data_IF_244367182076
#
_entry.id   IF_244367182076
#
_cell.length_a   1.000
_cell.length_b   1.000
_cell.length_c   1.000
_cell.angle_alpha   90.00
_cell.angle_beta   90.00
_cell.angle_gamma   90.00
#
_symmetry.space_group_name_H-M   'P 1'
#
loop_
_entity.id
_entity.type
_entity.pdbx_description
1 polymer ?
#
# COMPACT_ATOMS: atom_id res chain seq x y z
N UNK A 1 -18.21 10.83 17.93
CA UNK A 1 -18.05 10.66 16.69
C UNK A 1 -18.04 12.24 16.31
N UNK A 2 -16.68 12.88 15.70
CA UNK A 2 -16.28 14.01 15.13
C UNK A 2 -17.15 13.84 13.71
N UNK A 3 -16.63 15.08 13.12
CA UNK A 3 -17.93 15.20 11.77
C UNK A 3 -16.32 15.54 10.40
N UNK A 4 -15.52 14.64 11.06
CA UNK A 4 -14.18 14.59 9.80
C UNK A 4 -14.02 13.54 8.91
N UNK A 5 -13.88 13.39 7.55
CA UNK A 5 -14.15 12.40 7.10
C UNK A 5 -12.68 11.82 7.15
N UNK A 6 -12.35 10.31 7.22
CA UNK A 6 -10.71 9.38 7.18
C UNK A 6 -10.75 10.15 5.45
N UNK A 7 -9.67 10.01 5.22
CA UNK A 7 -8.83 10.04 4.07
C UNK A 7 -7.91 9.73 3.43
N UNK A 8 -7.91 8.15 3.03
CA UNK A 8 -6.64 7.31 3.12
C UNK A 8 -5.65 7.98 2.58
N UNK A 9 -6.06 8.30 0.86
CA UNK A 9 -5.44 8.29 -0.21
C UNK A 9 -4.05 9.93 0.53
N UNK A 10 -5.00 11.05 1.05
CA UNK A 10 -4.26 12.11 1.24
C UNK A 10 -3.19 11.73 2.44
N UNK A 11 -3.54 11.01 3.70
CA UNK A 11 -2.58 11.01 4.56
C UNK A 11 -1.56 10.07 3.77
N UNK A 12 -1.33 9.01 3.29
CA UNK A 12 -0.59 8.60 2.21
C UNK A 12 0.33 9.64 1.76
N UNK A 13 -0.30 10.52 1.00
CA UNK A 13 0.61 11.81 0.54
C UNK A 13 1.38 12.58 1.68
N UNK A 14 0.66 12.63 2.53
CA UNK A 14 0.98 13.38 3.75
C UNK A 14 2.78 12.82 4.18
N UNK A 15 2.23 11.70 3.93
CA UNK A 15 3.38 10.45 4.87
C UNK A 15 4.64 10.58 4.28
N UNK A 16 4.66 10.48 2.36
CA UNK A 16 5.31 10.64 1.73
C UNK A 16 5.86 11.65 1.91
N UNK A 17 5.75 12.80 1.69
CA UNK A 17 6.10 14.02 1.74
C UNK A 17 7.30 14.22 2.75
N UNK A 18 7.04 13.81 4.20
CA UNK A 18 7.95 13.39 5.03
C UNK A 18 8.93 12.87 5.03
N UNK A 19 9.11 11.69 4.10
CA UNK A 19 9.64 10.14 3.91
C UNK A 19 10.14 10.21 2.59
N UNK A 20 10.18 11.70 1.85
CA UNK A 20 10.37 11.31 0.26
C UNK A 20 12.13 11.14 0.20
N UNK A 21 12.56 12.30 0.92
CA UNK A 21 14.11 12.47 1.22
C UNK A 21 15.06 11.70 1.67
N UNK A 22 14.79 10.50 2.24
CA UNK A 22 15.75 9.74 3.37
C UNK A 22 14.85 8.35 2.82
N UNK A 23 14.04 7.97 2.04
CA UNK A 23 13.84 6.72 1.34
C UNK A 23 13.09 6.68 -0.28
N UNK A 24 14.19 5.57 -0.29
CA UNK A 24 14.15 5.16 -2.14
C UNK A 24 12.73 4.82 -2.63
N UNK A 25 11.94 4.37 -1.77
CA UNK A 25 10.20 3.88 -2.36
C UNK A 25 9.52 3.70 -0.85
N UNK A 26 8.72 3.42 -1.03
CA UNK A 26 6.89 3.65 0.13
C UNK A 26 6.73 2.20 -0.30
N UNK A 27 5.76 1.72 0.85
CA UNK A 27 4.68 0.69 0.66
C UNK A 27 3.44 1.70 1.39
N UNK A 28 2.20 2.22 0.31
CA UNK A 28 1.09 2.15 1.15
C UNK A 28 0.35 1.12 1.93
N UNK A 29 0.45 0.71 2.78
CA UNK A 29 -0.12 -0.58 3.76
C UNK A 29 -1.38 -0.43 4.67
N UNK A 30 -2.37 -0.79 4.69
CA UNK A 30 -3.73 -0.94 5.80
C UNK A 30 -3.10 -1.36 6.62
N UNK A 31 -3.67 -0.50 8.22
CA UNK A 31 -2.95 -1.33 9.39
C UNK A 31 -3.51 -2.54 9.19
N UNK A 32 -4.91 -3.14 8.92
CA UNK A 32 -5.41 -4.28 9.28
C UNK A 32 -5.17 -5.26 8.40
N UNK A 33 -4.20 -5.05 7.52
CA UNK A 33 -4.00 -6.29 6.36
C UNK A 33 -2.37 -6.95 6.62
N UNK A 34 -2.30 -8.07 7.49
CA UNK A 34 -1.29 -8.53 8.16
C UNK A 34 -0.82 -9.55 6.86
N UNK A 35 0.52 -9.65 6.46
CA UNK A 35 0.92 -10.26 5.25
C UNK A 35 1.21 -11.80 6.64
N UNK A 36 0.97 -12.96 5.91
CA UNK A 36 1.11 -14.87 6.46
C UNK A 36 1.74 -15.58 5.40
N UNK A 37 2.36 -14.92 4.69
CA UNK A 37 3.39 -15.66 3.59
C UNK A 37 4.49 -15.28 3.61
N UNK A 38 5.93 -15.11 4.02
CA UNK A 38 7.54 -14.87 3.92
C UNK A 38 7.03 -14.32 2.64
N UNK A 39 6.88 -15.94 1.55
CA UNK A 39 7.20 -15.39 0.04
C UNK A 39 6.98 -13.67 -0.47
N UNK A 40 5.86 -12.99 0.40
CA UNK A 40 5.44 -12.15 -0.39
C UNK A 40 6.52 -10.44 -0.40
N UNK A 41 6.87 -10.20 -1.63
CA UNK A 41 8.14 -9.30 -1.45
C UNK A 41 7.78 -8.16 -1.12
N UNK A 42 8.82 -7.44 -0.07
CA UNK A 42 8.52 -5.96 0.43
C UNK A 42 9.60 -4.58 -0.36
N UNK A 43 10.66 -6.10 -1.39
CA UNK A 43 11.65 -4.97 -2.36
C UNK A 43 11.39 -3.80 -2.87
N UNK A 44 12.36 -3.42 -2.77
CA UNK A 44 12.28 -2.09 -3.90
C UNK A 44 11.42 -2.52 -4.78
N UNK A 45 10.55 -1.74 -5.52
CA UNK A 45 9.58 -2.26 -6.79
C UNK A 45 10.52 -1.55 -8.00
N UNK A 46 11.65 -2.11 -8.71
CA UNK A 46 12.34 -1.64 -9.97
C UNK A 46 11.49 -0.87 -11.07
N UNK A 47 11.19 -2.10 -11.48
CA UNK A 47 10.59 -1.88 -12.99
C UNK A 47 9.27 -1.49 -12.88
N UNK A 48 8.07 -1.59 -11.75
CA UNK A 48 6.42 -0.85 -12.23
C UNK A 48 6.39 -1.11 -10.42
N UNK A 49 5.38 -0.07 -10.00
CA UNK A 49 4.26 -0.35 -8.41
C UNK A 49 4.00 -1.75 -8.32
N UNK A 50 4.24 -2.47 -7.12
CA UNK A 50 4.64 -3.57 -7.18
C UNK A 50 3.11 -3.89 -5.74
N UNK A 51 1.88 -4.36 -6.56
CA UNK A 51 0.52 -4.75 -5.77
C UNK A 51 0.72 -6.17 -4.95
N UNK A 52 1.24 -5.81 -3.57
CA UNK A 52 1.62 -7.30 -2.80
C UNK A 52 0.12 -7.95 -2.26
N UNK A 53 -0.88 -7.07 -2.28
CA UNK A 53 -2.38 -7.65 -2.06
C UNK A 53 -3.04 -7.67 -3.28
N UNK A 54 -2.19 -8.49 -4.30
CA UNK A 54 -3.30 -8.80 -5.40
C UNK A 54 -4.61 -8.94 -5.73
N UNK A 55 -5.03 -9.31 -6.58
CA UNK A 55 -6.97 -9.07 -6.07
C UNK A 55 -7.04 -10.94 -5.66
N UNK A 56 -6.07 -11.56 -6.21
CA UNK A 56 -5.98 -13.15 -6.50
C UNK A 56 -5.79 -13.47 -4.68
N UNK A 57 -5.28 -12.68 -4.22
CA UNK A 57 -4.62 -12.81 -2.59
C UNK A 57 -5.40 -12.31 -1.51
N UNK A 58 -6.02 -11.06 -1.97
CA UNK A 58 -6.62 -9.97 -1.21
C UNK A 58 -8.25 -10.73 -0.50
N UNK A 59 -8.24 -10.66 0.66
CA UNK A 59 -9.46 -11.50 1.35
C UNK A 59 -10.72 -11.59 0.99
N UNK A 60 -11.14 -9.86 -0.45
CA UNK A 60 -12.44 -9.55 0.45
C UNK A 60 -12.84 -8.88 -1.98
N UNK A 61 -11.76 -8.07 -2.31
CA UNK A 61 -11.68 -8.01 -3.76
C UNK A 61 -11.02 -8.50 -4.28
N UNK A 62 -11.73 -9.01 -5.49
CA UNK A 62 -10.74 -9.81 -6.70
C UNK A 62 -11.36 -9.36 -7.65
N UNK A 63 -11.21 -8.15 -8.56
CA UNK A 63 -11.72 -7.79 -9.55
C UNK A 63 -10.01 -7.12 -10.27
N UNK A 64 -10.16 -7.59 -11.28
CA UNK A 64 -8.67 -6.96 -11.99
C UNK A 64 -8.10 -5.46 -11.86
N UNK A 65 -9.22 -4.85 -11.49
CA UNK A 65 -8.51 -3.31 -11.21
C UNK A 65 -8.11 -2.73 -9.73
N UNK A 66 -8.45 -3.62 -8.92
CA UNK A 66 -7.81 -3.36 -7.79
C UNK A 66 -6.93 -3.23 -7.27
N UNK A 67 -6.37 -2.34 -7.02
CA UNK A 67 -4.89 -1.69 -6.03
C UNK A 67 -5.37 -1.21 -4.67
N UNK A 68 -6.22 -1.76 -3.80
CA UNK A 68 -6.25 -1.35 -2.02
C UNK A 68 -5.03 -2.22 -1.51
N UNK A 69 -5.21 -2.44 -0.21
CA UNK A 69 -4.19 -2.84 0.38
C UNK A 69 -3.18 -2.44 0.90
N UNK A 70 -2.12 -3.20 0.14
CA UNK A 70 -0.80 -2.88 0.28
C UNK A 70 -0.09 -2.53 -1.43
N UNK A 71 0.10 -1.64 -1.53
CA UNK A 71 1.31 -1.00 -3.15
C UNK A 71 2.51 -0.56 -2.63
N UNK A 72 3.35 -0.72 -2.63
CA UNK A 72 4.86 -0.44 -3.12
C UNK A 72 5.00 0.53 -4.46
N UNK A 73 5.67 1.62 -4.24
CA UNK A 73 5.79 3.12 -5.03
C UNK A 73 7.46 2.89 -5.07
N UNK A 74 8.27 3.42 -6.13
CA UNK A 74 9.38 4.14 -6.03
C UNK A 74 9.57 5.57 -6.57
#
# INVERSE_FOLDING_TARGET
VDRFRFNRASLVNVGFLYVKDEFDYIAMHDVDLLPINDNLSYKYPDAAPFHVSAPDLHPRYHYNTFIGGILLVN
#
